data_IF_819867274509
#
_entry.id   IF_819867274509
#
_cell.length_a   1.000
_cell.length_b   1.000
_cell.length_c   1.000
_cell.angle_alpha   90.00
_cell.angle_beta   90.00
_cell.angle_gamma   90.00
#
_symmetry.space_group_name_H-M   'P 1'
#
loop_
_entity.id
_entity.type
_entity.pdbx_description
1 polymer ?
#
# COMPACT_ATOMS: atom_id res chain seq x y z
N UNK A 1 -4.81 7.31 -24.28
CA UNK A 1 -4.33 8.78 -24.48
C UNK A 1 -4.65 9.36 -23.49
N UNK A 2 -3.74 10.42 -23.26
CA UNK A 2 -4.21 11.60 -22.24
C UNK A 2 -5.61 12.36 -22.36
N UNK A 3 -6.98 11.65 -22.22
CA UNK A 3 -8.21 12.82 -22.42
C UNK A 3 -8.32 13.96 -21.40
N UNK A 4 -9.24 14.83 -21.56
CA UNK A 4 -9.39 15.61 -20.40
C UNK A 4 -10.02 15.59 -19.39
N UNK A 5 -10.58 14.33 -18.72
CA UNK A 5 -10.25 13.48 -17.59
C UNK A 5 -10.03 12.63 -17.40
N UNK A 6 -10.13 12.06 -15.82
CA UNK A 6 -9.59 10.85 -15.80
C UNK A 6 -9.96 9.56 -16.70
N UNK A 7 -8.86 8.54 -16.72
CA UNK A 7 -9.05 7.70 -17.62
C UNK A 7 -8.92 6.43 -17.10
N UNK A 8 -10.21 5.29 -16.30
CA UNK A 8 -9.80 4.41 -15.62
C UNK A 8 -8.66 3.28 -16.06
N UNK A 9 -8.86 3.36 -17.73
CA UNK A 9 -7.55 2.28 -18.09
C UNK A 9 -6.01 2.83 -18.02
N UNK A 10 -5.73 3.91 -17.77
CA UNK A 10 -4.62 4.81 -17.63
C UNK A 10 -4.22 4.56 -16.21
N UNK A 11 -5.51 5.04 -15.48
CA UNK A 11 -5.05 4.65 -14.05
C UNK A 11 -4.44 3.46 -13.39
N UNK A 12 -5.46 2.31 -13.49
CA UNK A 12 -4.82 1.21 -13.37
C UNK A 12 -3.64 1.24 -13.48
N UNK A 13 -3.28 1.31 -15.04
CA UNK A 13 -1.72 1.38 -15.60
C UNK A 13 -0.45 2.31 -14.15
N UNK A 14 -1.15 3.23 -13.36
CA UNK A 14 -0.48 4.36 -12.73
C UNK A 14 -0.46 3.31 -11.40
N UNK A 15 -1.63 3.00 -10.65
CA UNK A 15 -1.47 2.21 -9.72
C UNK A 15 -0.69 0.62 -9.79
N UNK A 16 -0.77 -0.26 -10.78
CA UNK A 16 -0.44 -1.42 -10.86
C UNK A 16 1.54 -0.99 -10.52
N UNK A 17 2.08 0.21 -11.69
CA UNK A 17 3.15 0.79 -11.25
C UNK A 17 3.76 1.17 -9.62
N UNK A 18 2.64 1.99 -9.47
CA UNK A 18 3.15 2.21 -8.11
C UNK A 18 2.87 1.51 -7.38
N UNK A 19 1.98 0.23 -7.30
CA UNK A 19 2.33 -1.20 -6.33
C UNK A 19 3.82 -1.72 -6.38
N UNK A 20 4.23 -1.64 -7.73
CA UNK A 20 5.65 -2.53 -7.98
C UNK A 20 6.54 -1.27 -7.90
N UNK A 21 6.67 -0.33 -7.33
CA UNK A 21 7.54 0.69 -6.83
C UNK A 21 7.85 0.10 -5.41
N UNK A 22 6.50 0.19 -5.08
CA UNK A 22 6.26 -0.05 -3.63
C UNK A 22 7.02 -1.32 -2.67
N UNK A 23 6.85 -2.52 -3.78
CA UNK A 23 7.49 -3.84 -3.58
C UNK A 23 8.74 -3.81 -3.33
N UNK A 24 9.70 -3.11 -4.43
CA UNK A 24 10.95 -2.90 -4.39
C UNK A 24 11.36 -1.56 -3.45
N UNK A 25 10.74 -0.58 -3.18
CA UNK A 25 10.71 0.75 -1.97
C UNK A 25 10.74 0.01 -0.30
N UNK A 26 9.76 -0.27 -0.27
CA UNK A 26 8.69 -0.71 0.98
C UNK A 26 8.82 -2.06 0.90
N UNK A 27 9.65 -2.76 0.65
CA UNK A 27 8.26 -4.76 0.62
C UNK A 27 7.68 -5.42 1.66
N UNK A 28 6.95 -5.45 1.41
CA UNK A 28 6.22 -6.50 2.45
C UNK A 28 6.85 -8.15 2.72
N UNK A 29 6.70 -8.13 4.15
CA UNK A 29 7.33 -9.43 4.61
C UNK A 29 6.83 -10.55 4.06
N UNK A 30 5.67 -10.36 3.52
CA UNK A 30 4.78 -11.56 3.40
C UNK A 30 3.66 -11.04 1.59
N UNK A 31 4.15 -11.39 0.47
CA UNK A 31 2.88 -10.99 -0.48
C UNK A 31 3.87 -9.43 -1.19
N UNK A 32 3.01 -8.77 -2.24
CA UNK A 32 2.48 -8.06 -2.78
C UNK A 32 1.80 -6.81 -2.27
N UNK A 33 2.03 -5.54 -2.50
CA UNK A 33 1.30 -4.35 -2.25
C UNK A 33 0.22 -4.74 -3.82
N UNK A 34 0.76 -5.29 -4.66
CA UNK A 34 -0.86 -5.71 -5.43
C UNK A 34 -1.76 -6.09 -4.81
N UNK A 35 -2.25 -6.57 -4.23
CA UNK A 35 -2.73 -7.38 -3.33
C UNK A 35 -4.12 -6.95 -1.82
N UNK A 36 -3.33 -5.66 -2.01
CA UNK A 36 -3.19 -4.38 -0.57
C UNK A 36 -4.89 -3.95 -0.55
N UNK A 37 -5.70 -4.80 0.43
CA UNK A 37 -6.76 -3.74 0.70
C UNK A 37 -7.47 -3.11 1.38
N UNK A 38 -6.47 -3.07 2.57
CA UNK A 38 -6.32 -2.27 3.52
C UNK A 38 -5.17 -1.94 4.48
N UNK A 39 -5.34 -0.93 5.37
CA UNK A 39 -4.22 -0.05 5.85
C UNK A 39 -4.12 -0.08 7.49
N UNK A 40 -3.81 -0.59 8.52
CA UNK A 40 -4.05 -0.37 9.92
C UNK A 40 -2.72 -0.02 10.59
N UNK A 41 -2.62 0.64 11.47
CA UNK A 41 -1.50 0.91 12.44
C UNK A 41 -1.75 0.31 13.74
N UNK A 42 -0.93 -0.80 13.90
CA UNK A 42 -0.70 -1.98 15.26
C UNK A 42 0.41 -1.91 15.86
N UNK A 43 0.79 -1.22 16.85
CA UNK A 43 1.62 -1.11 18.23
C UNK A 43 2.76 -0.44 17.27
N UNK A 44 2.43 0.79 17.23
CA UNK A 44 3.10 1.80 16.24
C UNK A 44 3.92 0.82 14.90
N UNK A 45 3.09 0.13 14.64
CA UNK A 45 3.73 -0.36 13.09
C UNK A 45 2.64 -0.53 11.98
N UNK A 46 3.02 -0.26 10.64
CA UNK A 46 1.77 -0.41 9.71
C UNK A 46 1.63 -1.94 9.64
N UNK A 47 0.06 -2.21 9.18
CA UNK A 47 -0.05 -3.70 8.96
C UNK A 47 -0.90 -3.20 7.68
N UNK A 48 -1.14 -4.80 6.62
CA UNK A 48 -1.21 -4.40 5.45
C UNK A 48 -2.33 -5.27 4.82
N UNK A 49 -3.36 -5.00 4.36
CA UNK A 49 -4.14 -6.27 4.71
C UNK A 49 -4.15 -6.98 3.35
N UNK A 50 -3.45 -7.85 3.09
CA UNK A 50 -3.77 -8.89 1.59
C UNK A 50 -4.73 -10.61 1.88
N UNK A 51 -4.83 -10.01 0.85
CA UNK A 51 -6.29 -11.83 0.64
C UNK A 51 -6.80 -12.65 2.12
N UNK A 52 -7.35 -11.54 3.03
CA UNK A 52 -7.70 -11.70 3.89
C UNK A 52 -6.69 -12.07 5.27
N UNK A 53 -5.59 -12.15 5.28
CA UNK A 53 -4.60 -11.91 6.28
C UNK A 53 -4.13 -10.38 6.37
N UNK A 54 -3.06 -10.11 7.73
CA UNK A 54 -2.46 -9.16 7.22
C UNK A 54 -1.15 -9.26 7.82
N UNK A 55 0.24 -8.21 6.90
CA UNK A 55 1.38 -8.34 6.94
C UNK A 55 1.93 -7.20 7.67
N UNK A 56 2.96 -6.36 7.88
CA UNK A 56 4.10 -5.94 8.01
C UNK A 56 5.06 -5.79 6.74
N UNK A 57 5.53 -4.33 7.15
CA UNK A 57 6.54 -4.57 6.16
C UNK A 57 7.90 -5.21 6.62
N UNK A 58 8.53 -5.98 5.38
CA UNK A 58 9.71 -6.52 5.58
C UNK A 58 10.94 -6.41 6.58
N UNK A 59 11.01 -4.18 6.40
CA UNK A 59 12.08 -3.78 7.61
C UNK A 59 11.03 -2.52 7.87
N UNK A 60 10.57 -2.79 9.49
CA UNK A 60 9.24 -2.06 10.22
C UNK A 60 10.13 -0.49 10.09
N UNK A 61 11.20 0.01 10.05
CA UNK A 61 12.19 0.63 10.66
C UNK A 61 11.64 1.73 9.56
N UNK A 62 11.33 1.05 7.74
CA UNK A 62 11.07 2.12 7.07
C UNK A 62 9.89 2.77 7.13
N UNK A 63 8.63 2.32 7.97
CA UNK A 63 7.74 2.92 8.62
C UNK A 63 7.72 4.35 9.43
N UNK A 64 7.40 5.43 8.90
CA UNK A 64 7.90 6.86 9.65
C UNK A 64 6.69 7.32 10.09
N UNK A 65 5.64 6.69 10.12
CA UNK A 65 4.18 7.48 10.30
C UNK A 65 3.12 7.53 9.87
N UNK A 66 1.95 7.75 10.50
CA UNK A 66 0.89 8.10 10.07
C UNK A 66 0.19 9.41 10.36
N UNK A 67 -0.44 9.68 9.56
CA UNK A 67 -1.93 10.60 9.41
C UNK A 67 -3.13 9.74 9.94
N UNK A 68 -3.93 10.66 10.62
CA UNK A 68 -5.52 10.38 11.02
C UNK A 68 -5.57 9.23 12.00
N UNK A 69 -6.26 8.83 12.14
CA UNK A 69 -6.86 7.42 13.05
C UNK A 69 -6.09 5.97 12.56
N UNK A 70 -5.39 5.61 13.87
CA UNK A 70 -4.62 4.31 13.55
C UNK A 70 -5.04 2.78 13.37
N UNK A 71 -6.95 3.17 13.18
CA UNK A 71 -7.70 2.11 12.64
C UNK A 71 -7.60 2.07 11.07
N UNK A 72 -7.57 3.80 10.60
CA UNK A 72 -7.78 3.50 9.38
C UNK A 72 -7.17 5.17 9.15
N UNK A 73 -5.90 4.75 8.79
CA UNK A 73 -5.39 6.10 8.26
C UNK A 73 -5.75 7.24 6.98
N UNK A 74 -5.58 8.14 7.07
CA UNK A 74 -5.78 9.39 6.47
C UNK A 74 -4.40 9.90 5.43
#
# INVERSE_FOLDING_TARGET
EKGKGYNPKRGAKVIAWARDFLDRSAPLANGSWSSASGIKIVDGTVQIALDGAWTALAHPAQFAGFGGEASAPS
#
